data_IF_154782601695
#
_entry.id   IF_154782601695
#
_cell.length_a   1.000
_cell.length_b   1.000
_cell.length_c   1.000
_cell.angle_alpha   90.00
_cell.angle_beta   90.00
_cell.angle_gamma   90.00
#
_symmetry.space_group_name_H-M   'P 1'
#
loop_
_entity.id
_entity.type
_entity.pdbx_description
1 polymer ?
#
# COMPACT_ATOMS: atom_id res chain seq x y z
N UNK A 1 8.99 11.86 -2.70
CA UNK A 1 7.64 11.76 -1.97
C UNK A 1 7.86 11.26 -0.69
N UNK A 2 7.11 11.05 0.59
CA UNK A 2 7.17 10.32 1.18
C UNK A 2 5.69 9.31 1.83
N UNK A 3 5.95 8.28 2.28
CA UNK A 3 4.69 7.72 2.56
C UNK A 3 4.63 7.31 4.37
N UNK A 4 3.56 7.51 4.72
CA UNK A 4 3.84 7.01 6.30
C UNK A 4 2.32 6.14 6.24
N UNK A 5 2.69 5.30 6.99
CA UNK A 5 1.44 4.55 7.31
C UNK A 5 1.81 4.08 9.17
N UNK A 6 0.83 5.27 9.56
CA UNK A 6 0.73 4.93 11.11
C UNK A 6 -0.33 4.17 11.91
N UNK A 7 0.17 3.03 12.46
CA UNK A 7 -0.46 1.66 12.82
C UNK A 7 -1.89 2.73 14.21
N UNK A 8 -2.67 2.24 14.08
CA UNK A 8 -3.97 3.02 15.31
C UNK A 8 -4.17 1.67 15.72
N UNK A 9 -5.01 0.48 15.37
CA UNK A 9 -5.14 -0.47 16.07
C UNK A 9 -4.38 -1.85 15.29
N UNK A 10 -4.15 -2.68 16.57
CA UNK A 10 -3.70 -4.49 16.07
C UNK A 10 -4.53 -5.01 17.10
N UNK A 11 -4.86 -6.00 16.20
CA UNK A 11 -5.28 -7.22 16.66
C UNK A 11 -4.15 -8.49 16.48
N UNK A 12 -4.39 -9.51 16.42
CA UNK A 12 -3.51 -10.80 17.04
C UNK A 12 -2.56 -11.10 15.11
N UNK A 13 -3.17 -10.86 14.30
CA UNK A 13 -3.07 -11.10 12.73
C UNK A 13 -3.10 -9.66 11.78
N UNK A 14 -3.50 -8.45 12.36
CA UNK A 14 -4.03 -7.74 11.14
C UNK A 14 -3.62 -6.09 12.39
N UNK A 15 -3.30 -5.25 11.51
CA UNK A 15 -3.26 -3.76 12.09
C UNK A 15 -4.20 -3.03 11.07
N UNK A 16 -4.77 -2.09 11.61
CA UNK A 16 -5.53 -0.77 10.89
C UNK A 16 -5.02 0.63 10.83
N UNK A 17 -5.10 1.56 10.45
CA UNK A 17 -4.58 2.80 10.47
C UNK A 17 -4.41 3.71 9.26
N UNK A 18 -3.84 4.87 9.29
CA UNK A 18 -3.88 5.96 8.19
C UNK A 18 -2.68 5.87 7.26
N UNK A 19 -3.07 5.18 6.04
CA UNK A 19 -1.33 5.49 5.32
C UNK A 19 -1.72 7.26 4.81
N UNK A 20 -0.96 8.08 4.75
CA UNK A 20 -0.84 8.92 4.18
C UNK A 20 0.58 9.60 3.47
N UNK A 21 0.14 10.69 2.02
CA UNK A 21 0.90 10.78 0.69
C UNK A 21 1.45 11.81 1.35
N UNK A 22 2.74 12.41 1.81
CA UNK A 22 3.53 13.37 1.90
C UNK A 22 4.16 14.18 1.06
N UNK A 23 4.28 15.48 0.56
CA UNK A 23 4.82 16.51 -0.32
C UNK A 23 5.91 16.68 1.07
N UNK A 24 6.98 16.36 1.06
CA UNK A 24 8.06 16.28 2.04
C UNK A 24 7.32 15.83 3.31
N UNK A 25 7.11 17.07 4.21
CA UNK A 25 6.71 16.73 5.54
C UNK A 25 5.22 17.02 5.53
N UNK A 26 4.87 17.64 4.71
CA UNK A 26 3.27 18.29 4.55
C UNK A 26 2.43 17.39 3.99
N UNK A 27 1.36 16.95 4.68
CA UNK A 27 0.26 15.83 4.17
C UNK A 27 -0.82 16.26 2.90
N UNK A 28 -0.91 15.57 1.86
CA UNK A 28 -1.54 15.79 0.48
C UNK A 28 -3.02 14.92 0.73
N UNK A 29 -2.57 13.36 1.22
CA UNK A 29 -3.55 13.03 1.60
C UNK A 29 -3.99 12.12 2.06
N UNK A 30 -5.00 11.06 2.74
CA UNK A 30 -5.10 10.36 3.85
C UNK A 30 -6.13 8.99 3.44
N UNK A 31 -5.67 7.89 3.90
CA UNK A 31 -6.14 6.99 3.44
C UNK A 31 -6.39 5.73 4.54
N UNK A 32 -7.67 5.62 5.22
CA UNK A 32 -7.80 4.30 5.46
C UNK A 32 -7.05 3.02 4.98
N UNK A 33 -6.28 2.31 5.89
CA UNK A 33 -5.90 0.85 5.52
C UNK A 33 -5.39 0.30 6.43
N UNK A 34 -5.17 -1.20 6.12
CA UNK A 34 -5.23 -2.45 6.72
C UNK A 34 -3.96 -3.10 6.18
N UNK A 35 -3.44 -3.93 6.94
CA UNK A 35 -2.36 -4.84 7.24
C UNK A 35 -2.67 -6.37 7.66
N UNK A 36 -2.36 -7.42 7.09
CA UNK A 36 -2.43 -8.71 7.40
C UNK A 36 -3.95 -8.93 7.50
N UNK A 37 -3.77 -9.76 8.50
CA UNK A 37 -5.52 -10.92 8.79
C UNK A 37 -4.96 -11.95 7.99
N UNK A 38 -3.92 -12.26 7.25
CA UNK A 38 -3.34 -13.55 6.35
C UNK A 38 -1.93 -13.69 6.87
N UNK A 39 -1.84 -15.12 6.52
CA UNK A 39 -0.19 -15.33 6.20
C UNK A 39 0.23 -15.57 7.52
N UNK A 40 1.52 -14.43 7.33
CA UNK A 40 2.69 -14.21 8.36
C UNK A 40 1.96 -13.07 9.27
N UNK A 41 0.57 -12.61 9.16
CA UNK A 41 0.10 -11.21 9.73
C UNK A 41 1.11 -9.79 9.00
N UNK A 42 0.83 -8.55 9.88
CA UNK A 42 0.47 -7.57 9.34
C UNK A 42 2.01 -6.89 9.24
N UNK A 43 2.35 -5.79 8.20
CA UNK A 43 3.45 -5.40 7.52
C UNK A 43 4.05 -5.16 9.06
N UNK A 44 5.83 -5.26 8.98
CA UNK A 44 6.42 -4.80 9.95
C UNK A 44 6.71 -3.41 10.27
N UNK A 45 6.84 -3.30 11.28
CA UNK A 45 6.93 -1.96 11.53
C UNK A 45 9.04 -1.55 10.57
N UNK A 46 9.01 -0.43 10.46
CA UNK A 46 10.52 0.09 10.31
C UNK A 46 10.15 0.97 8.69
N UNK A 47 11.30 1.17 7.99
CA UNK A 47 11.50 1.84 6.83
C UNK A 47 11.67 0.74 5.62
N UNK A 48 11.02 1.41 4.71
CA UNK A 48 10.87 0.29 3.28
C UNK A 48 11.62 1.78 2.36
N UNK A 49 11.76 1.06 0.99
CA UNK A 49 12.27 2.13 -0.33
C UNK A 49 11.05 1.19 -1.27
N UNK A 50 10.53 1.72 -2.36
CA UNK A 50 9.53 1.29 -2.89
C UNK A 50 10.40 0.72 -4.36
N UNK A 51 9.61 -0.49 -5.20
CA UNK A 51 10.08 -0.64 -6.31
C UNK A 51 9.42 0.33 -7.56
N UNK A 52 9.45 -0.13 -8.81
CA UNK A 52 8.63 0.10 -9.84
C UNK A 52 7.04 -0.25 -9.48
N UNK A 53 6.36 1.00 -9.16
CA UNK A 53 5.06 1.04 -9.52
C UNK A 53 4.05 0.16 -10.62
N UNK A 54 3.41 -1.11 -10.35
CA UNK A 54 2.85 -2.01 -11.32
C UNK A 54 1.64 -1.03 -11.88
N UNK A 55 1.39 -1.18 -12.95
CA UNK A 55 -0.04 -0.49 -13.74
C UNK A 55 -1.03 -0.88 -13.69
N UNK A 56 -2.71 -0.51 -14.17
CA UNK A 56 -3.75 -0.98 -13.77
C UNK A 56 -4.24 -2.27 -15.09
N UNK A 57 -3.23 -2.10 -15.93
CA UNK A 57 -2.87 -2.41 -16.88
C UNK A 57 -1.91 -4.30 -16.76
N UNK A 58 -0.80 -4.02 -16.26
CA UNK A 58 -0.19 -5.36 -15.16
C UNK A 58 -1.34 -5.89 -14.12
N UNK A 59 -1.85 -5.00 -13.57
CA UNK A 59 -3.06 -6.15 -12.24
C UNK A 59 -4.13 -6.49 -13.29
N UNK A 60 -5.04 -5.93 -13.96
CA UNK A 60 -5.65 -6.54 -14.82
C UNK A 60 -5.40 -7.85 -15.44
N UNK A 61 -3.85 -7.99 -15.84
CA UNK A 61 -3.35 -9.38 -16.27
C UNK A 61 -3.24 -10.09 -15.24
N UNK A 62 -3.38 -9.96 -13.97
CA UNK A 62 -2.48 -11.16 -12.74
C UNK A 62 -4.12 -12.17 -12.58
N UNK A 63 -4.40 -13.48 -12.28
CA UNK A 63 -5.17 -14.45 -12.19
C UNK A 63 -6.13 -13.85 -11.28
N UNK A 64 -5.08 -13.25 -10.24
CA UNK A 64 -5.95 -12.86 -8.70
C UNK A 64 -5.90 -11.57 -8.97
N UNK A 65 -6.42 -10.87 -10.03
CA UNK A 65 -6.62 -8.97 -9.96
C UNK A 65 -7.13 -8.53 -8.75
N UNK A 66 -8.26 -9.25 -8.71
CA UNK A 66 -9.54 -8.95 -7.35
C UNK A 66 -9.23 -8.70 -6.42
N UNK A 67 -7.59 -8.61 -6.24
CA UNK A 67 -7.35 -8.83 -4.43
C UNK A 67 -6.16 -7.79 -4.75
N UNK A 68 -6.50 -7.13 -5.92
CA UNK A 68 -5.21 -5.60 -5.61
C UNK A 68 -6.47 -4.64 -6.60
N UNK A 69 -7.45 -4.54 -6.54
CA UNK A 69 -8.62 -3.74 -7.16
C UNK A 69 -9.86 -2.97 -6.66
N UNK A 70 -10.28 -2.17 -6.55
CA UNK A 70 -11.48 -1.73 -6.25
C UNK A 70 -11.88 -0.86 -7.80
N UNK A 71 -13.15 -1.15 -7.83
CA UNK A 71 -14.26 -0.22 -8.84
C UNK A 71 -13.65 -0.55 -10.22
N UNK A 72 -13.02 -1.46 -10.56
CA UNK A 72 -12.30 -2.06 -11.87
C UNK A 72 -10.84 -1.18 -12.18
N UNK A 73 -10.62 -1.10 -10.88
CA UNK A 73 -8.66 -0.04 -10.95
C UNK A 73 -7.68 -0.41 -9.93
N UNK A 74 -6.89 -1.24 -10.53
CA UNK A 74 -5.55 -1.87 -9.54
C UNK A 74 -4.43 -0.97 -9.49
N UNK A 75 -3.64 -1.17 -8.60
CA UNK A 75 -2.18 -0.93 -8.94
C UNK A 75 -1.18 -1.56 -7.91
N UNK A 76 0.05 -1.45 -7.91
CA UNK A 76 0.52 -2.64 -6.66
C UNK A 76 2.09 -1.47 -6.78
N UNK A 77 2.55 -0.94 -5.08
CA UNK A 77 3.30 -0.32 -4.82
C UNK A 77 4.27 -0.98 -4.50
N UNK A 78 5.68 -1.76 -5.05
CA UNK A 78 6.85 -3.02 -3.98
C UNK A 78 6.99 -2.03 -3.13
N UNK A 79 7.29 -2.95 -1.91
CA UNK A 79 7.68 -2.53 -1.07
C UNK A 79 9.06 -3.29 -0.50
N UNK A 80 10.26 -2.42 -0.24
CA UNK A 80 11.38 -3.37 -0.11
C UNK A 80 11.99 -2.98 1.54
N UNK A 81 12.19 -4.28 2.29
CA UNK A 81 12.52 -3.50 3.95
C UNK A 81 13.89 -2.79 3.89
N UNK A 82 14.47 -1.85 4.51
CA UNK A 82 15.63 -1.45 5.10
C UNK A 82 16.22 -1.68 6.04
N UNK A 83 15.63 -3.36 6.99
CA UNK A 83 15.93 -3.72 8.30
C UNK A 83 16.44 -5.43 7.93
N UNK A 84 16.53 -5.98 8.26
CA UNK A 84 16.71 -7.74 8.47
C UNK A 84 14.64 -8.27 8.84
N UNK A 85 14.88 -9.07 7.54
CA UNK A 85 13.57 -9.82 7.78
C UNK A 85 13.24 -11.16 6.81
N UNK A 86 12.78 -11.90 7.31
CA UNK A 86 12.33 -12.72 5.90
C UNK A 86 10.99 -12.72 5.38
N UNK A 87 10.38 -11.65 5.49
CA UNK A 87 8.83 -11.00 4.77
C UNK A 87 9.71 -10.58 3.11
N UNK A 88 8.29 -11.00 1.79
CA UNK A 88 8.95 -10.84 0.61
C UNK A 88 8.01 -10.53 0.16
N UNK A 89 7.60 -9.98 -0.73
CA UNK A 89 6.34 -9.57 -1.64
C UNK A 89 5.25 -8.48 -1.14
N UNK A 90 6.27 -7.45 -0.27
CA UNK A 90 5.19 -6.65 0.17
C UNK A 90 4.96 -5.32 -0.19
N UNK A 91 3.58 -4.69 -0.59
CA UNK A 91 3.56 -3.09 -1.48
C UNK A 91 1.86 -3.06 -0.65
N UNK A 92 1.82 -1.50 -1.06
CA UNK A 92 1.09 -0.77 -0.97
C UNK A 92 -0.24 -0.61 -2.30
N UNK A 93 -1.25 -1.49 -2.36
CA UNK A 93 -2.30 -1.65 -3.12
C UNK A 93 -3.69 -1.02 -2.68
N UNK A 94 -4.76 -1.09 -3.71
CA UNK A 94 -6.30 -1.40 -3.10
C UNK A 94 -6.57 -2.37 -2.73
N UNK A 95 -7.43 -2.44 -1.19
CA UNK A 95 -8.13 -3.64 -0.76
C UNK A 95 -8.90 -4.71 -1.28
N UNK A 96 -8.44 -4.99 -2.07
CA UNK A 96 -9.60 -5.52 -3.28
C UNK A 96 -10.29 -6.81 -2.66
N UNK A 97 -11.36 -7.51 -2.97
CA UNK A 97 -11.66 -8.88 -3.20
C UNK A 97 -12.18 -9.37 -1.23
N UNK A 98 -11.69 -10.06 -1.05
CA UNK A 98 -11.37 -10.64 0.65
C UNK A 98 -11.06 -9.43 1.52
N UNK A 99 -11.42 -8.96 1.76
CA UNK A 99 -10.91 -8.00 3.20
C UNK A 99 -9.29 -8.77 3.86
N UNK A 100 -8.43 -7.56 3.88
CA UNK A 100 -7.40 -8.12 4.40
C UNK A 100 -6.30 -8.53 3.06
N UNK A 101 -4.90 -8.76 3.66
CA UNK A 101 -3.73 -8.88 2.85
C UNK A 101 -3.08 -9.95 3.64
N UNK A 102 -2.03 -10.20 2.86
CA UNK A 102 -0.69 -11.37 3.06
C UNK A 102 0.54 -10.83 3.76
N UNK A 103 0.03 -9.77 4.50
CA UNK A 103 1.17 -8.59 4.66
C UNK A 103 1.40 -7.66 4.22
N UNK A 104 1.05 -6.95 3.03
CA UNK A 104 1.00 -5.61 2.33
C UNK A 104 -0.09 -4.78 3.12
N UNK A 105 -0.04 -3.62 2.63
CA UNK A 105 -1.20 -2.43 2.80
C UNK A 105 -1.70 -2.31 1.60
N UNK A 106 -3.28 -2.46 2.50
CA UNK A 106 -4.60 -2.79 1.80
C UNK A 106 -5.04 -1.01 1.88
N UNK A 107 -5.44 -0.24 0.54
CA UNK A 107 -6.18 1.11 1.18
C UNK A 107 -7.43 0.73 1.04
N UNK A 108 -8.37 1.27 2.06
CA UNK A 108 -9.72 1.09 1.49
C UNK A 108 -10.69 2.61 1.41
N UNK A 109 -10.42 2.65 -0.32
CA UNK A 109 -10.72 3.62 -1.41
C UNK A 109 -11.64 3.46 -1.39
N UNK A 110 -12.93 4.81 -1.16
CA UNK A 110 -14.50 4.53 -1.40
C UNK A 110 -14.56 4.78 -2.77
N UNK A 111 -14.03 5.45 -3.77
CA UNK A 111 -14.48 5.72 -5.05
C UNK A 111 -13.74 5.44 -6.03
N UNK A 112 -13.75 5.40 -7.45
CA UNK A 112 -12.80 5.17 -8.61
C UNK A 112 -12.14 5.88 -8.66
N UNK A 113 -12.89 7.49 -8.54
CA UNK A 113 -12.15 8.78 -8.83
C UNK A 113 -10.88 8.93 -7.53
N UNK A 114 -11.04 7.89 -6.40
CA UNK A 114 -10.34 8.18 -5.24
C UNK A 114 -9.12 7.36 -5.16
N UNK A 115 -8.95 6.29 -6.08
CA UNK A 115 -8.35 4.88 -6.58
C UNK A 115 -7.55 5.61 -8.19
N UNK A 116 -7.88 6.27 -8.54
CA UNK A 116 -7.14 7.22 -9.74
C UNK A 116 -6.28 8.19 -9.46
N UNK A 117 -6.84 8.76 -8.19
CA UNK A 117 -5.97 9.83 -7.44
C UNK A 117 -5.09 9.35 -6.78
N UNK A 118 -5.27 8.28 -6.12
CA UNK A 118 -3.96 7.68 -5.07
C UNK A 118 -2.71 7.17 -6.13
N UNK A 119 -3.45 6.69 -7.01
CA UNK A 119 -2.41 6.00 -8.52
C UNK A 119 -1.73 6.95 -9.09
N UNK A 120 -2.21 7.63 -9.43
CA UNK A 120 -1.54 9.44 -10.04
C UNK A 120 -0.98 10.27 -9.25
N UNK A 121 -1.11 10.41 -7.97
CA UNK A 121 0.19 10.56 -6.79
C UNK A 121 1.38 9.79 -6.93
N UNK A 122 1.02 8.80 -6.40
CA UNK A 122 1.76 7.35 -6.19
C UNK A 122 3.20 7.48 -7.60
N UNK A 123 2.62 7.73 -8.65
CA UNK A 123 3.45 7.59 -9.86
C UNK A 123 4.04 8.69 -10.40
N UNK A 124 3.17 9.96 -9.68
CA UNK A 124 4.26 11.15 -9.70
C UNK A 124 5.46 10.92 -8.58
N UNK A 125 5.05 10.09 -7.48
CA UNK A 125 6.03 10.05 -6.11
C UNK A 125 7.29 9.24 -6.77
N UNK A 126 6.94 8.45 -8.02
CA UNK A 126 7.98 7.37 -8.22
C UNK A 126 8.99 7.66 -9.62
N UNK A 127 8.36 8.53 -10.42
CA UNK A 127 9.09 9.16 -11.02
C UNK A 127 10.69 10.53 -10.73
N UNK A 128 9.99 10.84 -9.38
CA UNK A 128 10.79 12.24 -9.15
C UNK A 128 11.63 11.30 -7.54
N UNK A 129 12.53 10.36 -8.40
CA UNK A 129 13.48 9.55 -7.36
C UNK A 129 13.03 8.67 -6.62
N UNK A 130 11.88 7.89 -6.45
CA UNK A 130 11.57 7.49 -5.42
C UNK A 130 10.81 8.11 -4.42
N UNK A 131 9.94 6.59 -3.77
CA UNK A 131 8.71 7.35 -2.47
C UNK A 131 10.07 6.17 -1.10
N UNK A 132 10.14 7.24 0.11
CA UNK A 132 10.28 6.53 1.31
C UNK A 132 9.15 6.24 2.29
N UNK A 133 8.78 5.23 2.99
CA UNK A 133 8.14 4.63 3.28
C UNK A 133 8.48 4.40 5.14
N UNK A 134 7.67 5.05 5.78
CA UNK A 134 7.85 4.54 7.11
C UNK A 134 6.80 3.84 7.87
N UNK A 135 6.88 3.10 8.42
CA UNK A 135 5.58 2.14 9.13
C UNK A 135 5.48 2.58 10.59
N UNK A 136 4.75 2.84 11.41
CA UNK A 136 4.86 2.86 13.17
C UNK A 136 3.72 2.54 13.59
#
# INVERSE_FOLDING_TARGET
>A
MKITYQIQNRDDKSTSGILTLNAYNTPIITYQAVSGGWGKGSLPTGKYSTGKLWTPEQIAALSNAASYQVFSFGFFLPLVPKFETDRTELGIHPDGGVPGTLGCVGLKLQTAAEAIRCYMLLLAGTVNGGIDVEVY
#
